data_IF_431884039692
#
_entry.id   IF_431884039692
#
_cell.length_a   1.000
_cell.length_b   1.000
_cell.length_c   1.000
_cell.angle_alpha   90.00
_cell.angle_beta   90.00
_cell.angle_gamma   90.00
#
_symmetry.space_group_name_H-M   'P 1'
#
loop_
_entity.id
_entity.type
_entity.pdbx_description
1 polymer ?
#
# COMPACT_ATOMS: atom_id res chain seq x y z
N UNK A 1 1.13 -19.62 -10.03
CA UNK A 1 2.37 -19.63 -10.56
C UNK A 1 2.65 -17.81 -11.27
N UNK A 2 4.05 -17.44 -11.47
CA UNK A 2 4.37 -16.24 -11.93
C UNK A 2 3.45 -15.71 -13.59
N UNK A 3 2.91 -14.71 -13.44
CA UNK A 3 2.59 -14.00 -15.05
C UNK A 3 4.09 -13.99 -16.09
N UNK A 4 3.24 -14.79 -17.24
CA UNK A 4 4.48 -14.77 -18.45
C UNK A 4 4.60 -13.00 -18.13
N UNK A 5 5.74 -12.63 -19.64
CA UNK A 5 5.77 -10.89 -19.91
C UNK A 5 5.06 -10.74 -20.78
N UNK A 6 4.85 -11.58 -21.49
CA UNK A 6 3.95 -11.02 -22.60
C UNK A 6 2.50 -11.21 -22.38
N UNK A 7 2.46 -11.67 -21.17
CA UNK A 7 0.44 -11.74 -20.28
C UNK A 7 0.48 -10.35 -20.05
N UNK A 8 1.66 -10.30 -18.86
CA UNK A 8 1.46 -8.70 -18.32
C UNK A 8 1.28 -7.38 -19.24
N UNK A 9 2.42 -7.51 -20.27
CA UNK A 9 2.33 -6.48 -21.23
C UNK A 9 0.73 -6.32 -22.06
N UNK A 10 0.13 -7.44 -22.31
CA UNK A 10 -0.88 -7.32 -23.20
C UNK A 10 -1.52 -6.96 -21.72
N UNK A 11 -1.71 -7.65 -20.69
CA UNK A 11 -3.01 -6.94 -19.71
C UNK A 11 -2.84 -5.84 -20.00
N UNK A 12 -2.06 -4.70 -19.08
CA UNK A 12 -2.03 -3.74 -19.43
C UNK A 12 -1.40 -2.18 -20.49
N UNK A 13 -1.78 -2.99 -21.14
CA UNK A 13 -1.29 -2.19 -22.62
C UNK A 13 0.11 -1.70 -22.60
N UNK A 14 0.88 -2.08 -22.09
CA UNK A 14 2.46 -1.65 -22.56
C UNK A 14 3.27 -1.82 -23.55
N UNK A 15 2.64 -0.48 -24.60
CA UNK A 15 2.88 -0.53 -26.07
C UNK A 15 4.43 -0.29 -26.11
N UNK A 16 4.89 0.18 -25.25
CA UNK A 16 6.81 0.43 -24.97
C UNK A 16 7.53 -0.81 -25.19
N UNK A 17 6.37 -2.10 -24.55
CA UNK A 17 6.79 -3.25 -24.74
C UNK A 17 6.78 -4.03 -25.32
N UNK A 18 6.03 -3.49 -26.37
CA UNK A 18 5.53 -4.70 -27.18
C UNK A 18 6.51 -5.04 -28.70
N UNK A 19 7.20 -4.06 -28.76
CA UNK A 19 8.37 -4.33 -29.67
C UNK A 19 9.72 -5.05 -28.89
N UNK A 20 10.43 -6.01 -29.09
CA UNK A 20 11.52 -6.38 -28.69
C UNK A 20 12.68 -5.30 -28.51
N UNK A 21 13.33 -5.15 -27.26
CA UNK A 21 14.30 -4.84 -27.22
C UNK A 21 15.33 -4.53 -27.82
N UNK A 22 16.33 -3.74 -28.19
CA UNK A 22 17.76 -4.04 -29.14
C UNK A 22 19.03 -3.08 -28.06
N UNK A 23 19.75 -3.62 -28.27
CA UNK A 23 20.98 -2.72 -27.54
C UNK A 23 21.53 -1.29 -27.90
N UNK A 24 21.53 0.05 -27.53
CA UNK A 24 22.23 0.63 -27.70
C UNK A 24 23.52 0.71 -27.66
N UNK A 25 23.82 1.90 -28.58
CA UNK A 25 25.58 1.95 -28.62
C UNK A 25 25.02 3.71 -28.19
N UNK A 26 26.60 3.62 -27.00
CA UNK A 26 26.86 5.88 -26.28
C UNK A 26 27.82 6.02 -26.96
N UNK A 27 28.50 6.84 -27.81
CA UNK A 27 29.55 7.39 -27.86
C UNK A 27 30.20 6.32 -28.37
N UNK A 28 29.72 5.09 -28.93
CA UNK A 28 30.96 3.78 -29.63
C UNK A 28 31.10 2.60 -28.70
N UNK A 29 30.29 3.03 -27.21
CA UNK A 29 30.29 1.87 -26.51
C UNK A 29 28.81 1.33 -26.03
N UNK A 30 28.52 0.61 -25.61
CA UNK A 30 27.15 -0.59 -25.40
C UNK A 30 27.23 0.67 -23.88
N UNK A 31 25.69 1.42 -24.01
CA UNK A 31 25.07 2.37 -23.30
C UNK A 31 24.58 0.73 -22.21
N UNK A 32 24.34 1.70 -20.61
CA UNK A 32 24.58 1.52 -19.65
C UNK A 32 23.10 1.80 -18.90
N UNK A 33 22.49 1.27 -18.19
CA UNK A 33 21.30 1.77 -17.33
C UNK A 33 21.69 2.82 -16.50
N UNK A 34 21.28 3.94 -15.75
CA UNK A 34 21.37 4.06 -14.10
C UNK A 34 22.45 2.90 -12.86
N UNK A 35 21.57 1.46 -12.98
CA UNK A 35 22.18 0.85 -12.39
C UNK A 35 23.06 0.19 -12.72
N UNK A 36 23.64 0.11 -14.01
CA UNK A 36 24.66 -0.62 -14.36
C UNK A 36 24.41 -2.17 -15.18
N UNK A 37 23.28 -2.21 -15.73
CA UNK A 37 22.86 -3.42 -16.64
C UNK A 37 22.75 -2.89 -18.24
N UNK A 38 22.86 -3.39 -19.16
CA UNK A 38 22.77 -3.28 -20.43
C UNK A 38 21.72 -2.50 -20.86
N UNK A 39 21.81 -1.19 -21.19
CA UNK A 39 20.06 -0.63 -22.13
C UNK A 39 19.80 -1.14 -22.81
N UNK A 40 18.42 -1.69 -22.91
CA UNK A 40 17.78 -2.27 -24.52
C UNK A 40 16.70 -0.28 -24.96
N UNK A 41 16.92 -0.05 -26.31
CA UNK A 41 16.22 1.03 -26.51
C UNK A 41 17.11 2.27 -26.05
N UNK A 42 15.96 2.60 -25.00
CA UNK A 42 16.33 4.04 -24.13
C UNK A 42 15.84 3.02 -22.46
N UNK A 43 16.24 4.76 -21.86
CA UNK A 43 15.62 4.76 -20.24
C UNK A 43 14.83 3.77 -19.72
N UNK A 44 13.82 4.61 -20.41
CA UNK A 44 12.23 4.03 -20.18
C UNK A 44 12.00 3.02 -20.58
N UNK A 45 12.16 2.11 -21.88
CA UNK A 45 11.86 1.08 -22.32
C UNK A 45 12.64 -0.05 -21.27
N UNK A 46 13.91 0.46 -20.74
CA UNK A 46 15.02 -0.61 -19.63
C UNK A 46 14.24 -0.74 -18.81
N UNK A 47 13.77 0.26 -18.06
CA UNK A 47 13.11 0.50 -16.65
C UNK A 47 11.23 0.22 -16.59
N UNK A 48 10.94 0.11 -17.49
CA UNK A 48 9.23 0.02 -17.65
C UNK A 48 9.89 -1.98 -17.54
N UNK A 49 10.52 -2.72 -18.51
CA UNK A 49 11.16 -4.06 -18.60
C UNK A 49 11.57 -4.23 -17.34
N UNK A 50 12.60 -4.34 -16.87
CA UNK A 50 12.67 -4.21 -15.26
C UNK A 50 11.40 -3.79 -14.46
N UNK A 51 11.01 -3.24 -14.00
CA UNK A 51 9.43 -2.75 -13.28
C UNK A 51 8.68 -4.46 -13.54
N UNK A 52 8.24 -4.58 -14.57
CA UNK A 52 7.51 -5.80 -15.12
C UNK A 52 7.96 -6.93 -14.79
N UNK A 53 9.12 -7.22 -15.14
CA UNK A 53 10.02 -8.32 -14.54
C UNK A 53 9.62 -8.55 -12.87
N UNK A 54 10.43 -7.61 -12.23
CA UNK A 54 10.20 -7.48 -11.05
C UNK A 54 9.02 -7.41 -10.04
N UNK A 55 8.00 -7.16 -10.84
CA UNK A 55 5.92 -7.40 -10.42
C UNK A 55 6.00 -8.83 -10.51
N UNK A 56 6.18 -9.49 -11.79
CA UNK A 56 5.94 -10.99 -12.10
C UNK A 56 6.29 -11.95 -11.11
N UNK A 57 7.60 -11.54 -10.62
CA UNK A 57 8.18 -12.13 -9.73
C UNK A 57 7.51 -12.13 -8.12
N UNK A 58 7.02 -10.95 -8.00
CA UNK A 58 6.35 -10.57 -6.75
C UNK A 58 5.09 -11.24 -7.06
N UNK A 59 4.22 -10.89 -8.04
CA UNK A 59 2.76 -10.58 -7.92
C UNK A 59 1.94 -11.71 -6.74
N UNK A 60 2.81 -13.47 -7.37
CA UNK A 60 2.14 -14.51 -6.49
C UNK A 60 2.26 -14.37 -4.66
N UNK A 61 2.84 -13.71 -4.75
CA UNK A 61 3.02 -13.61 -3.12
C UNK A 61 2.15 -12.26 -2.80
N UNK A 62 2.21 -11.26 -3.17
CA UNK A 62 1.82 -10.31 -3.25
C UNK A 62 0.18 -9.68 -3.60
N UNK A 63 -0.52 -10.90 -3.86
CA UNK A 63 -2.30 -11.62 -4.29
C UNK A 63 -2.20 -12.61 -2.78
N UNK A 64 -1.15 -13.48 -2.81
CA UNK A 64 -1.67 -14.51 -1.19
C UNK A 64 -1.52 -13.54 -0.03
N UNK A 65 -0.56 -12.32 -0.08
CA UNK A 65 -0.55 -11.15 1.27
C UNK A 65 -1.93 -10.44 0.70
N UNK A 66 -2.45 -10.13 -0.03
CA UNK A 66 -3.73 -9.56 -0.01
C UNK A 66 -4.35 -9.80 0.24
N UNK A 67 -4.83 -11.40 -0.19
CA UNK A 67 -6.03 -12.42 0.56
C UNK A 67 -5.93 -12.48 1.69
N UNK A 68 -5.25 -12.41 2.62
CA UNK A 68 -4.59 -12.91 3.58
C UNK A 68 -4.92 -11.42 4.73
N UNK A 69 -4.43 -10.32 4.38
CA UNK A 69 -4.85 -9.12 5.15
C UNK A 69 -6.35 -8.40 4.81
N UNK A 70 -6.93 -9.09 3.73
CA UNK A 70 -8.32 -8.82 3.69
C UNK A 70 -9.15 -10.02 4.63
N UNK A 71 -9.05 -11.28 4.22
CA UNK A 71 -9.97 -12.28 5.15
C UNK A 71 -9.19 -11.69 6.79
N UNK A 72 -8.08 -11.93 7.40
CA UNK A 72 -8.20 -11.15 8.81
C UNK A 72 -8.51 -9.75 9.42
N UNK A 73 -8.88 -8.90 7.93
CA UNK A 73 -9.74 -7.64 8.58
C UNK A 73 -11.05 -7.78 8.70
N UNK A 74 -11.45 -8.58 7.49
CA UNK A 74 -13.25 -9.39 8.08
C UNK A 74 -13.08 -9.85 8.98
N UNK A 75 -12.72 -10.71 9.50
CA UNK A 75 -12.33 -11.69 10.56
C UNK A 75 -12.36 -10.44 12.22
N UNK A 76 -11.71 -9.41 11.83
CA UNK A 76 -11.29 -8.82 12.88
C UNK A 76 -12.98 -7.98 13.45
N UNK A 77 -13.81 -7.47 12.73
CA UNK A 77 -14.82 -6.90 12.56
C UNK A 77 -16.33 -7.91 13.14
N UNK A 78 -15.80 -8.86 12.82
CA UNK A 78 -16.49 -10.28 13.22
C UNK A 78 -16.38 -10.33 14.51
N UNK A 79 -15.25 -10.05 15.22
CA UNK A 79 -14.85 -10.40 16.36
C UNK A 79 -15.04 -9.41 17.34
N UNK A 80 -14.91 -7.99 17.11
CA UNK A 80 -15.55 -6.83 17.36
C UNK A 80 -17.34 -6.97 17.72
N UNK A 81 -17.75 -7.36 16.69
CA UNK A 81 -19.45 -7.62 16.68
C UNK A 81 -19.39 -8.62 17.93
N UNK A 82 -18.54 -9.47 18.24
CA UNK A 82 -18.12 -10.72 19.17
C UNK A 82 -18.49 -9.92 20.82
N UNK A 83 -17.37 -9.02 20.54
CA UNK A 83 -17.30 -8.87 22.11
C UNK A 83 -17.81 -7.53 22.41
N UNK A 84 -18.91 -6.57 21.10
CA UNK A 84 -19.65 -5.85 21.91
C UNK A 84 -21.11 -6.64 22.47
N UNK A 85 -21.16 -7.99 21.96
CA UNK A 85 -21.99 -8.34 22.02
C UNK A 85 -22.27 -9.16 23.70
N UNK A 86 -20.57 -9.48 24.13
CA UNK A 86 -20.18 -9.55 25.46
C UNK A 86 -20.55 -8.36 26.21
N UNK A 87 -20.43 -7.09 26.00
CA UNK A 87 -20.77 -5.95 26.72
C UNK A 87 -22.00 -5.80 26.64
N UNK A 88 -23.16 -5.85 25.90
CA UNK A 88 -24.32 -5.29 26.10
C UNK A 88 -25.40 -6.22 26.15
N UNK A 89 -25.37 -7.49 27.22
CA UNK A 89 -25.59 -8.36 28.21
C UNK A 89 -25.96 -7.37 29.24
N UNK A 90 -25.24 -6.86 29.70
CA UNK A 90 -25.07 -5.64 30.77
C UNK A 90 -25.82 -4.67 31.06
N UNK A 91 -26.50 -3.94 29.91
CA UNK A 91 -26.73 -2.52 30.45
C UNK A 91 -28.33 -3.09 30.28
N UNK A 92 -28.41 -3.57 31.95
CA UNK A 92 -29.53 -3.39 33.05
C UNK A 92 -29.56 -2.13 34.03
N UNK A 93 -30.35 -1.51 33.91
CA UNK A 93 -30.55 0.02 34.40
C UNK A 93 -30.10 0.08 36.04
N UNK A 94 -29.23 -0.62 36.16
CA UNK A 94 -28.88 -0.61 37.73
C UNK A 94 -26.90 -0.28 37.67
N UNK A 95 -26.22 0.71 37.85
CA UNK A 95 -24.55 1.12 37.65
C UNK A 95 -24.23 0.81 39.00
N UNK A 96 -24.01 -1.22 39.34
CA UNK A 96 -23.54 -1.22 40.58
C UNK A 96 -22.08 -1.83 39.84
N UNK A 97 -20.48 -1.37 40.39
CA UNK A 97 -19.41 -1.72 40.34
C UNK A 97 -19.62 -3.49 40.14
N UNK A 98 -20.18 -3.84 39.31
CA UNK A 98 -19.79 -5.31 39.76
C UNK A 98 -18.53 -5.60 38.58
N UNK A 99 -17.44 -7.09 39.54
CA UNK A 99 -16.35 -7.35 38.68
C UNK A 99 -17.10 -8.65 38.08
N UNK A 100 -17.45 -8.69 36.70
CA UNK A 100 -17.40 -9.48 35.50
C UNK A 100 -16.98 -10.99 36.36
N UNK A 101 -17.81 -11.89 36.46
CA UNK A 101 -17.76 -13.15 36.72
C UNK A 101 -16.30 -13.95 36.19
N UNK A 102 -15.68 -15.14 36.59
CA UNK A 102 -13.98 -15.26 36.08
C UNK A 102 -14.27 -15.45 34.47
N UNK A 103 -15.39 -16.32 34.14
CA UNK A 103 -15.70 -16.79 32.79
C UNK A 103 -15.79 -15.64 31.54
N UNK A 104 -16.82 -14.44 32.26
CA UNK A 104 -17.05 -13.48 31.08
C UNK A 104 -15.83 -12.53 30.98
N UNK A 105 -14.75 -12.69 32.15
CA UNK A 105 -13.27 -11.57 31.82
C UNK A 105 -12.64 -12.54 31.53
N UNK A 106 -12.32 -13.91 31.37
CA UNK A 106 -11.19 -14.49 30.53
C UNK A 106 -11.62 -14.69 28.90
N UNK A 107 -12.93 -14.69 28.60
CA UNK A 107 -13.84 -14.72 27.47
C UNK A 107 -13.52 -13.36 26.70
N UNK A 108 -12.99 -11.67 27.45
CA UNK A 108 -13.58 -10.92 26.73
C UNK A 108 -11.86 -10.59 26.84
N UNK A 109 -11.18 -11.35 27.70
CA UNK A 109 -9.59 -10.77 27.46
C UNK A 109 -9.55 -12.04 26.43
N UNK A 110 -9.79 -12.85 25.91
CA UNK A 110 -9.64 -13.97 24.71
C UNK A 110 -9.93 -13.52 23.34
N UNK A 111 -10.64 -12.40 23.54
CA UNK A 111 -11.29 -12.20 22.52
C UNK A 111 -10.28 -10.48 21.93
N UNK A 112 -10.38 -10.05 22.73
CA UNK A 112 -8.92 -9.23 22.39
C UNK A 112 -7.72 -9.35 22.29
N UNK A 113 -7.40 -10.59 23.06
CA UNK A 113 -5.96 -10.79 22.52
C UNK A 113 -6.21 -11.37 20.74
N UNK A 114 -7.01 -11.72 20.28
CA UNK A 114 -7.29 -12.62 18.86
C UNK A 114 -7.70 -11.65 18.04
N UNK A 115 -8.29 -10.30 18.61
CA UNK A 115 -8.52 -8.83 17.87
C UNK A 115 -6.99 -8.47 17.58
N UNK A 116 -6.22 -8.43 18.83
CA UNK A 116 -5.07 -7.53 18.11
C UNK A 116 -4.28 -8.78 17.85
N UNK A 117 -4.22 -9.55 17.68
CA UNK A 117 -3.42 -10.58 17.04
C UNK A 117 -4.28 -10.38 15.35
N UNK A 118 -5.64 -10.52 15.00
CA UNK A 118 -5.76 -10.16 13.54
C UNK A 118 -4.92 -8.77 12.84
N UNK A 119 -5.38 -7.84 14.19
CA UNK A 119 -5.00 -6.39 13.42
C UNK A 119 -3.56 -6.24 13.38
N UNK A 120 -2.93 -7.07 14.44
CA UNK A 120 -1.48 -6.67 13.58
C UNK A 120 -1.02 -7.70 12.78
N UNK A 121 -1.82 -8.66 12.54
CA UNK A 121 -1.61 -9.46 11.36
C UNK A 121 -1.83 -8.83 9.96
N UNK A 122 -3.22 -8.41 9.89
CA UNK A 122 -3.58 -7.68 8.90
C UNK A 122 -2.30 -6.12 8.24
N UNK A 123 -2.38 -5.73 9.53
CA UNK A 123 -1.55 -4.19 8.96
C UNK A 123 0.01 -5.28 8.66
N UNK A 124 0.53 -5.58 9.20
CA UNK A 124 1.98 -6.51 8.98
C UNK A 124 2.15 -6.90 7.34
N UNK A 125 0.76 -7.85 6.94
CA UNK A 125 0.83 -8.12 5.83
C UNK A 125 0.71 -6.72 4.68
N UNK A 126 -0.19 -5.85 5.04
CA UNK A 126 -0.46 -4.72 4.61
C UNK A 126 0.62 -3.73 4.14
N UNK A 127 1.25 -3.71 5.46
CA UNK A 127 2.60 -2.74 5.17
C UNK A 127 3.68 -3.48 4.05
N UNK A 128 3.98 -4.76 4.18
CA UNK A 128 4.92 -5.39 3.33
C UNK A 128 4.07 -4.74 2.06
N UNK A 129 3.25 -5.34 1.81
CA UNK A 129 2.50 -5.14 0.10
C UNK A 129 3.11 -3.88 0.21
N UNK A 130 2.52 -2.58 0.54
CA UNK A 130 2.77 -1.15 0.26
C UNK A 130 4.09 -0.98 0.25
N UNK A 131 5.31 -1.47 1.22
CA UNK A 131 6.57 -1.11 1.18
C UNK A 131 7.09 -1.70 -0.12
N UNK A 132 6.73 -2.99 -0.75
CA UNK A 132 6.91 -3.84 -2.06
C UNK A 132 6.67 -2.90 -3.10
N UNK A 133 5.35 -2.30 -3.37
CA UNK A 133 4.81 -1.73 -3.91
C UNK A 133 5.85 0.07 -4.16
N UNK A 134 6.13 0.48 -3.26
CA UNK A 134 6.59 1.85 -3.01
C UNK A 134 8.39 1.19 -3.88
N UNK A 135 8.83 0.34 -3.32
CA UNK A 135 10.16 0.08 -3.85
C UNK A 135 9.78 -0.03 -5.54
N UNK A 136 9.24 -1.02 -5.98
CA UNK A 136 9.38 -1.40 -7.34
C UNK A 136 8.88 0.25 -7.97
N UNK A 137 8.02 1.06 -7.45
CA UNK A 137 7.75 1.69 -8.19
C UNK A 137 8.80 3.32 -7.93
N UNK A 138 9.55 3.66 -6.90
CA UNK A 138 10.22 4.76 -6.97
C UNK A 138 11.98 4.14 -7.75
N UNK A 139 12.34 2.85 -7.97
CA UNK A 139 13.03 2.37 -8.81
C UNK A 139 12.65 2.16 -10.24
N UNK A 140 11.44 2.18 -10.62
CA UNK A 140 10.92 2.43 -11.79
C UNK A 140 10.96 3.85 -12.30
N UNK A 141 10.83 5.37 -11.27
CA UNK A 141 10.91 6.47 -11.58
C UNK A 141 12.45 6.50 -11.71
N UNK A 142 13.58 6.03 -10.28
CA UNK A 142 14.75 6.55 -10.48
C UNK A 142 15.39 6.20 -12.27
N UNK A 143 15.30 5.17 -12.75
CA UNK A 143 15.61 4.55 -13.65
C UNK A 143 15.21 5.35 -15.08
N UNK A 144 13.83 5.58 -14.92
CA UNK A 144 13.74 6.83 -15.54
C UNK A 144 13.96 8.42 -15.96
N UNK A 145 14.84 8.83 -14.46
CA UNK A 145 15.01 10.17 -14.22
C UNK A 145 13.55 10.88 -14.21
N UNK A 146 12.27 10.14 -13.95
CA UNK A 146 11.11 10.87 -13.54
C UNK A 146 10.65 12.10 -12.85
N UNK A 147 10.21 13.31 -13.40
CA UNK A 147 10.55 14.87 -12.60
C UNK A 147 9.01 14.02 -11.10
N UNK A 148 9.51 15.39 -10.28
CA UNK A 148 9.02 15.04 -9.20
C UNK A 148 7.64 15.23 -9.27
N UNK A 149 7.10 16.03 -10.04
CA UNK A 149 5.90 16.50 -10.78
C UNK A 149 5.14 15.92 -11.61
N UNK A 150 5.83 14.77 -12.66
CA UNK A 150 5.09 13.57 -13.58
C UNK A 150 5.16 12.76 -11.93
N UNK A 151 5.35 12.27 -11.25
CA UNK A 151 5.68 11.24 -10.08
C UNK A 151 4.16 11.84 -9.28
N UNK A 152 3.95 13.23 -8.73
CA UNK A 152 2.88 13.59 -8.16
C UNK A 152 1.79 13.72 -8.78
N UNK A 153 1.60 13.76 -10.13
CA UNK A 153 0.68 14.42 -10.90
C UNK A 153 -0.05 13.42 -11.91
N UNK A 154 0.85 11.81 -12.00
CA UNK A 154 0.51 11.24 -12.97
C UNK A 154 -0.43 10.18 -12.27
N UNK A 155 -1.72 9.98 -13.04
CA UNK A 155 -2.46 9.04 -12.91
C UNK A 155 -2.68 7.83 -12.95
N UNK A 156 -3.70 6.81 -11.94
CA UNK A 156 -5.09 7.36 -11.18
C UNK A 156 -4.59 8.40 -10.11
N UNK A 157 -5.89 9.51 -10.00
CA UNK A 157 -5.12 10.21 -9.06
C UNK A 157 -6.18 9.66 -8.05
N UNK A 158 -5.95 9.23 -6.57
CA UNK A 158 -7.08 9.35 -5.69
C UNK A 158 -7.05 10.55 -4.86
N UNK A 159 -8.68 10.93 -5.01
CA UNK A 159 -8.67 12.78 -4.19
C UNK A 159 -7.41 13.48 -4.43
N UNK A 160 -6.69 13.58 -5.86
CA UNK A 160 -5.90 14.76 -5.85
C UNK A 160 -4.80 13.99 -5.94
N UNK A 161 -4.37 12.97 -5.36
CA UNK A 161 -3.00 12.14 -4.99
C UNK A 161 -2.75 11.09 -5.69
N UNK A 162 -1.32 10.79 -6.69
CA UNK A 162 -1.13 9.77 -7.40
C UNK A 162 -1.11 8.49 -6.56
N UNK A 163 -1.33 7.51 -7.15
CA UNK A 163 -0.68 6.54 -6.22
C UNK A 163 0.82 6.37 -5.96
N UNK A 164 1.68 6.47 -6.13
CA UNK A 164 2.86 6.80 -5.98
C UNK A 164 3.53 7.64 -4.85
N UNK A 165 2.65 8.92 -4.54
CA UNK A 165 2.48 9.26 -3.30
C UNK A 165 1.72 8.89 -2.37
N UNK A 166 0.78 8.67 -2.40
CA UNK A 166 -0.07 7.80 -1.67
C UNK A 166 1.01 6.27 -0.93
N UNK A 167 1.51 5.98 -1.68
CA UNK A 167 2.50 4.50 -1.54
C UNK A 167 3.90 4.73 -0.18
N UNK A 168 4.23 6.16 -0.72
CA UNK A 168 5.45 7.18 -0.15
C UNK A 168 4.86 7.40 0.88
N UNK A 169 3.74 8.09 1.35
CA UNK A 169 3.19 8.46 2.34
C UNK A 169 2.94 6.94 3.43
N UNK A 170 2.01 6.13 3.13
CA UNK A 170 1.74 5.24 4.05
C UNK A 170 2.87 4.38 3.85
N UNK A 171 3.98 4.29 3.44
CA UNK A 171 5.69 3.51 3.80
C UNK A 171 6.50 4.40 4.69
N UNK A 172 6.00 5.77 4.66
CA UNK A 172 6.80 6.58 5.89
C UNK A 172 6.17 6.06 7.47
N UNK A 173 4.68 6.48 7.52
CA UNK A 173 3.97 5.72 8.32
C UNK A 173 4.46 4.49 8.97
N UNK A 174 3.93 3.29 7.99
CA UNK A 174 4.67 2.02 8.39
C UNK A 174 6.01 1.72 9.36
N UNK A 175 6.92 2.82 8.80
CA UNK A 175 8.15 2.26 9.09
C UNK A 175 8.36 3.29 10.58
N UNK A 176 7.93 4.29 10.61
CA UNK A 176 8.03 5.42 11.73
C UNK A 176 6.99 5.69 12.59
N UNK A 177 6.19 4.65 12.79
CA UNK A 177 5.05 4.89 13.51
C UNK A 177 5.44 5.19 15.24
N UNK A 178 6.41 4.12 15.23
CA UNK A 178 6.41 4.70 16.75
C UNK A 178 7.34 6.30 17.10
N UNK A 179 8.33 6.85 15.98
CA UNK A 179 8.61 8.09 15.89
C UNK A 179 7.37 8.91 15.52
N UNK A 180 6.22 9.07 14.93
CA UNK A 180 5.08 9.34 14.57
C UNK A 180 4.37 9.71 16.10
N UNK A 181 4.10 8.69 16.97
CA UNK A 181 4.15 8.53 18.07
C UNK A 181 4.40 9.76 19.05
N UNK A 182 5.75 9.78 19.25
CA UNK A 182 6.32 10.66 20.10
C UNK A 182 6.72 11.65 19.50
N UNK A 183 6.59 12.82 18.05
CA UNK A 183 6.64 14.09 17.51
C UNK A 183 5.47 14.41 17.98
N UNK A 184 5.58 15.67 18.94
CA UNK A 184 4.40 16.55 18.88
C UNK A 184 4.93 17.96 18.80
N UNK A 185 5.00 19.11 18.15
CA UNK A 185 4.10 19.10 16.76
C UNK A 185 4.59 18.36 15.93
N UNK A 186 4.16 17.72 14.48
CA UNK A 186 4.97 17.05 13.79
C UNK A 186 5.72 17.08 12.85
N UNK A 187 6.46 16.60 12.27
CA UNK A 187 8.14 17.09 11.55
C UNK A 187 6.95 18.07 10.02
N UNK A 188 7.55 18.72 9.14
CA UNK A 188 7.01 18.75 8.19
C UNK A 188 6.98 17.93 6.81
N UNK A 189 8.22 16.90 7.07
CA UNK A 189 7.87 15.56 6.30
C UNK A 189 6.45 14.60 7.01
N UNK A 190 6.41 14.46 8.66
CA UNK A 190 5.10 13.81 8.82
C UNK A 190 4.12 14.28 8.85
N UNK A 191 4.11 15.72 8.85
CA UNK A 191 2.64 16.52 8.23
C UNK A 191 2.24 16.11 6.84
N UNK A 192 3.27 16.61 6.36
CA UNK A 192 2.74 16.20 4.19
C UNK A 192 2.20 14.56 4.17
N UNK A 193 3.28 14.14 4.87
CA UNK A 193 2.51 12.60 4.46
C UNK A 193 1.23 12.29 5.46
N UNK A 194 0.88 12.93 6.67
CA UNK A 194 -0.66 12.66 7.15
C UNK A 194 -1.43 13.45 6.19
N UNK A 195 -1.06 14.22 5.57
CA UNK A 195 -2.29 15.23 4.47
C UNK A 195 -2.63 14.38 3.48
N UNK A 196 -1.57 13.67 3.04
CA UNK A 196 -1.94 12.90 1.73
C UNK A 196 -3.16 11.72 2.42
N UNK A 197 -2.55 11.03 3.65
CA UNK A 197 -2.93 10.09 4.63
C UNK A 197 -4.25 9.97 4.72
N UNK A 198 -5.22 11.37 4.99
CA UNK A 198 -6.08 11.94 5.95
C UNK A 198 -6.88 12.28 4.33
N UNK A 199 -6.05 13.07 2.87
CA UNK A 199 -7.26 12.94 2.44
C UNK A 199 -7.96 11.73 1.44
N UNK A 200 -6.74 10.99 1.56
CA UNK A 200 -7.12 9.51 1.00
C UNK A 200 -7.96 8.75 1.78
N UNK A 201 -8.05 8.73 3.15
CA UNK A 201 -9.04 8.10 4.01
C UNK A 201 -10.40 8.87 4.18
N UNK A 202 -10.42 9.89 4.02
CA UNK A 202 -11.48 10.88 4.06
C UNK A 202 -12.52 10.75 2.99
N UNK A 203 -11.73 10.20 1.36
CA UNK A 203 -12.30 10.26 0.28
C UNK A 203 -13.24 8.87 0.41
N UNK A 204 -13.00 7.81 1.17
CA UNK A 204 -13.43 6.74 1.48
C UNK A 204 -14.27 6.64 2.64
N UNK A 205 -14.64 7.67 2.75
CA UNK A 205 -15.65 8.13 4.03
C UNK A 205 -14.92 7.66 5.48
N UNK A 206 -13.60 7.20 5.34
CA UNK A 206 -13.30 6.57 6.72
C UNK A 206 -12.65 7.94 7.92
N UNK A 207 -13.52 8.85 7.40
CA UNK A 207 -13.32 10.55 8.10
C UNK A 207 -13.00 10.26 9.78
N UNK A 208 -11.85 10.41 10.09
CA UNK A 208 -11.45 10.58 11.23
C UNK A 208 -11.54 11.93 12.02
N UNK A 209 -12.60 11.83 13.01
CA UNK A 209 -13.19 12.26 14.32
C UNK A 209 -11.99 13.47 14.61
N UNK A 210 -10.74 13.03 15.20
CA UNK A 210 -9.61 13.57 15.18
C UNK A 210 -8.71 14.09 14.02
N UNK A 211 -8.10 14.86 14.15
CA UNK A 211 -7.06 15.07 12.97
C UNK A 211 -6.02 14.60 13.32
N UNK A 212 -5.68 13.21 13.88
CA UNK A 212 -4.86 12.87 14.39
C UNK A 212 -4.62 11.13 13.72
N UNK A 213 -3.88 11.21 13.01
CA UNK A 213 -3.90 9.64 12.76
C UNK A 213 -3.11 8.98 13.46
N UNK A 214 -2.37 9.77 14.57
CA UNK A 214 -2.18 9.09 15.94
C UNK A 214 -2.83 8.54 16.45
N UNK A 215 -3.10 7.06 16.44
CA UNK A 215 -3.80 6.37 17.58
C UNK A 215 -4.86 5.64 16.37
N UNK A 216 -5.34 5.82 15.21
CA UNK A 216 -5.86 4.48 14.15
C UNK A 216 -5.52 3.31 13.63
N UNK A 217 -6.22 2.62 14.09
CA UNK A 217 -5.69 0.95 14.08
C UNK A 217 -6.31 1.30 12.46
N UNK A 218 -5.22 -0.05 11.62
CA UNK A 218 -5.38 -0.62 10.15
C UNK A 218 -5.53 0.72 9.22
N UNK A 219 -4.62 1.55 9.50
CA UNK A 219 -4.03 2.46 8.65
C UNK A 219 -3.43 1.97 7.26
N UNK A 220 -2.40 1.04 7.17
CA UNK A 220 -2.44 0.80 6.11
C UNK A 220 -3.20 -0.56 5.45
N UNK A 221 -3.67 -1.46 6.02
CA UNK A 221 -5.36 -2.02 5.42
C UNK A 221 -6.15 -1.07 4.89
N UNK A 222 -6.43 -0.02 5.48
CA UNK A 222 -7.57 0.64 5.16
C UNK A 222 -6.85 1.48 3.68
N UNK A 223 -5.77 1.49 3.13
CA UNK A 223 -5.09 2.39 2.58
C UNK A 223 -4.98 0.98 1.27
N UNK A 224 -4.49 0.63 1.47
CA UNK A 224 -4.24 -0.84 0.96
C UNK A 224 -6.20 -1.51 0.49
N UNK A 225 -6.77 -1.06 0.95
CA UNK A 225 -8.01 -1.31 0.79
C UNK A 225 -9.36 -0.26 -0.30
N UNK A 226 -8.62 1.08 -0.22
CA UNK A 226 -8.84 2.20 -0.85
C UNK A 226 -7.96 1.90 -2.40
N UNK A 227 -6.50 1.24 -1.89
CA UNK A 227 -5.78 1.04 -3.32
C UNK A 227 -6.37 -0.40 -4.13
N UNK A 228 -7.12 -1.06 -3.44
CA UNK A 228 -7.17 -2.44 -4.30
C UNK A 228 -8.62 -2.37 -4.11
N UNK A 229 -9.78 -1.65 -3.49
CA UNK A 229 -11.29 -2.27 -3.72
C UNK A 229 -11.19 -3.62 -2.93
N UNK A 230 -10.26 -4.12 -2.40
CA UNK A 230 -10.49 -6.03 -1.75
C UNK A 230 -9.94 -6.76 -3.05
N UNK A 231 -9.57 -6.22 -3.57
CA UNK A 231 -9.14 -7.16 -5.52
C UNK A 231 -7.62 -6.82 -5.72
N UNK A 232 -7.00 -7.59 -5.99
CA UNK A 232 -5.62 -7.51 -6.27
C UNK A 232 -5.84 -7.02 -8.17
N UNK A 233 -6.54 -7.47 -8.76
CA UNK A 233 -6.42 -7.41 -10.05
C UNK A 233 -6.45 -5.42 -10.34
N UNK A 234 -7.71 -4.99 -9.47
CA UNK A 234 -7.94 -3.84 -8.78
C UNK A 234 -6.40 -2.69 -8.68
N UNK A 235 -5.52 -3.45 -7.83
CA UNK A 235 -4.72 -2.89 -6.96
C UNK A 235 -3.38 -2.91 -8.74
N UNK A 236 -3.25 -3.81 -9.07
CA UNK A 236 -2.10 -4.20 -10.18
C UNK A 236 -2.93 -3.17 -11.55
N UNK A 237 -4.23 -3.16 -11.51
CA UNK A 237 -4.47 -2.35 -12.46
C UNK A 237 -4.35 -0.50 -12.40
N UNK A 238 -4.19 -0.24 -10.76
CA UNK A 238 -3.88 1.25 -10.87
C UNK A 238 -2.07 0.97 -10.47
N UNK A 239 -1.69 0.20 -10.36
CA UNK A 239 0.05 0.45 -10.18
C UNK A 239 0.60 0.40 -11.76
N UNK A 240 -0.45 -0.49 -12.39
CA UNK A 240 0.81 -0.10 -13.84
C UNK A 240 0.04 0.88 -14.54
N UNK A 241 -1.28 1.31 -14.42
CA UNK A 241 -1.84 2.60 -14.66
C UNK A 241 -0.84 4.05 -14.87
N UNK A 242 -0.36 3.99 -13.27
CA UNK A 242 0.51 5.05 -12.59
C UNK A 242 2.26 4.41 -13.52
N UNK A 243 2.33 3.33 -13.49
CA UNK A 243 3.68 3.30 -14.50
C UNK A 243 3.80 3.54 -15.28
N UNK A 244 2.66 3.31 -16.35
CA UNK A 244 2.87 3.36 -17.62
C UNK A 244 2.39 5.17 -17.81
N UNK A 245 1.76 6.04 -17.05
CA UNK A 245 1.69 7.12 -17.07
C UNK A 245 3.05 7.98 -16.47
N UNK A 246 3.72 7.45 -16.15
CA UNK A 246 5.07 8.05 -15.66
C UNK A 246 5.92 8.37 -17.10
N UNK A 247 6.04 9.59 -17.14
CA UNK A 247 6.91 10.42 -18.05
C UNK A 247 8.56 10.27 -17.79
N UNK A 248 9.36 9.87 -18.82
CA UNK A 248 10.87 9.68 -18.55
C UNK A 248 11.65 11.52 -18.65
N UNK A 249 12.08 11.60 -17.36
CA UNK A 249 12.74 13.24 -17.10
C UNK A 249 13.41 13.85 -18.32
N UNK A 250 13.89 14.81 -18.51
CA UNK A 250 14.19 15.74 -19.81
C UNK A 250 15.85 15.33 -19.94
#
# INVERSE_FOLDING_TARGET
LAPSHEEIVTKFNLEILKTPGDLVLKNGDIALTKSGDLMLNNEHYSAMRRFVSAWRFNAPMLKSLLDLAMAVSSRSEDLKRSLDQVADHHLDSNPKPFLPGPTAFERRFALNEEIAANMLGSESCSGAILLNLTSLLQALRDDMNAARLDWEGTAPLIHGHSVGVILVATSNYFRHWDEWRKTSPPTTRQATSMDVLNAVLDSAGLKQRNHRLMGVEGICTKILDVLSDGDFEILSERVFAFANGLKPGP
#
